data_IF_073816348860
#
_entry.id   IF_073816348860
#
_cell.length_a   1.000
_cell.length_b   1.000
_cell.length_c   1.000
_cell.angle_alpha   90.00
_cell.angle_beta   90.00
_cell.angle_gamma   90.00
#
_symmetry.space_group_name_H-M   'P 1'
#
loop_
_entity.id
_entity.type
_entity.pdbx_description
1 polymer ?
#
# COMPACT_ATOMS: atom_id res chain seq x y z
N UNK A 1 -29.10 70.80 22.14
CA UNK A 1 -28.12 69.92 21.08
C UNK A 1 -28.51 68.48 21.42
N UNK A 2 -28.71 67.78 20.35
CA UNK A 2 -29.07 66.37 20.65
C UNK A 2 -28.07 66.04 19.43
N UNK A 3 -27.29 64.76 20.17
CA UNK A 3 -26.26 64.34 19.44
C UNK A 3 -26.79 62.90 18.69
N UNK A 4 -26.47 63.16 17.81
CA UNK A 4 -26.53 61.70 16.39
C UNK A 4 -25.36 61.00 16.93
N UNK A 5 -26.26 59.47 17.16
CA UNK A 5 -25.31 58.62 17.10
C UNK A 5 -25.14 57.33 16.06
N UNK A 6 -24.15 57.77 14.89
CA UNK A 6 -24.30 56.85 14.03
C UNK A 6 -23.83 55.23 14.29
N UNK A 7 -25.06 54.61 13.95
CA UNK A 7 -24.73 52.88 14.52
C UNK A 7 -23.37 52.69 13.15
N UNK A 8 -22.51 52.11 12.98
CA UNK A 8 -22.23 51.85 11.98
C UNK A 8 -21.84 50.10 12.14
N UNK A 9 -23.32 49.66 11.21
CA UNK A 9 -23.32 47.66 11.12
C UNK A 9 -22.46 47.16 9.90
N UNK A 10 -21.37 46.89 11.34
CA UNK A 10 -19.90 46.29 10.72
C UNK A 10 -20.92 44.63 9.92
N UNK A 11 -21.05 44.90 8.61
CA UNK A 11 -21.79 43.26 8.23
C UNK A 11 -20.11 42.14 7.79
N UNK A 12 -20.37 41.53 8.86
CA UNK A 12 -19.14 40.43 8.75
C UNK A 12 -19.82 39.12 7.30
N UNK A 13 -19.61 39.72 6.41
CA UNK A 13 -19.21 38.57 5.39
C UNK A 13 -18.71 37.42 5.98
N UNK A 14 -19.47 36.65 6.83
CA UNK A 14 -19.04 35.46 7.05
C UNK A 14 -19.17 34.31 5.84
N UNK A 15 -17.66 34.15 5.32
CA UNK A 15 -17.27 32.79 4.72
C UNK A 15 -18.67 31.93 4.84
N UNK A 16 -19.61 31.39 4.73
CA UNK A 16 -19.84 30.20 5.30
C UNK A 16 -19.52 29.00 4.49
N UNK A 17 -18.45 27.98 5.84
CA UNK A 17 -17.72 27.21 4.81
C UNK A 17 -18.76 26.51 4.13
N UNK A 18 -18.46 26.10 2.71
CA UNK A 18 -19.21 24.76 1.52
C UNK A 18 -19.54 24.22 2.26
N UNK A 19 -21.47 23.88 2.19
CA UNK A 19 -21.66 22.87 2.59
C UNK A 19 -20.50 21.45 2.68
N UNK A 20 -20.36 20.37 3.45
CA UNK A 20 -19.47 19.46 3.02
C UNK A 20 -20.73 18.78 2.96
N UNK A 21 -20.55 18.16 1.35
CA UNK A 21 -21.17 16.87 0.50
C UNK A 21 -21.34 15.63 1.68
N UNK A 22 -20.81 15.82 2.58
CA UNK A 22 -20.58 14.81 3.41
C UNK A 22 -20.12 13.31 2.82
N UNK A 23 -19.11 13.58 2.01
CA UNK A 23 -18.75 12.43 1.22
C UNK A 23 -17.81 11.73 2.17
N UNK A 24 -17.68 10.35 2.70
CA UNK A 24 -16.06 9.59 2.98
C UNK A 24 -15.85 8.52 2.26
N UNK A 25 -14.27 8.85 1.84
CA UNK A 25 -13.32 8.23 1.02
C UNK A 25 -13.46 6.72 1.42
N UNK A 26 -13.43 5.77 1.31
CA UNK A 26 -14.38 4.35 1.34
C UNK A 26 -12.08 3.59 1.13
N UNK A 27 -12.28 3.87 -0.34
CA UNK A 27 -11.15 3.10 -1.10
C UNK A 27 -10.68 4.20 -1.73
N UNK A 28 -9.11 4.47 -2.29
CA UNK A 28 -8.32 4.60 -2.92
C UNK A 28 -7.45 3.28 -3.59
N UNK A 29 -7.58 3.36 -5.07
CA UNK A 29 -7.61 1.73 -5.53
C UNK A 29 -7.45 0.69 -4.92
N UNK A 30 -6.99 -0.12 -4.22
CA UNK A 30 -7.15 -1.47 -3.63
C UNK A 30 -6.95 -1.54 -1.86
N UNK A 31 -6.93 -0.11 -1.43
CA UNK A 31 -6.39 0.21 -0.28
C UNK A 31 -7.29 1.03 0.40
N UNK A 32 -7.90 0.37 1.67
CA UNK A 32 -9.27 0.90 2.73
C UNK A 32 -8.10 2.32 2.96
N UNK A 33 -9.50 3.56 2.73
CA UNK A 33 -9.00 4.72 3.64
C UNK A 33 -9.86 4.15 5.51
N UNK A 34 -8.97 5.72 5.83
CA UNK A 34 -9.48 5.56 7.45
C UNK A 34 -10.48 7.28 7.86
N UNK A 35 -11.18 7.21 8.41
CA UNK A 35 -12.23 8.01 8.90
C UNK A 35 -11.05 8.70 10.53
N UNK A 36 -10.51 9.90 10.29
CA UNK A 36 -9.67 10.48 11.22
C UNK A 36 -10.11 11.85 11.76
N UNK A 37 -11.03 11.98 12.79
CA UNK A 37 -11.94 13.46 12.80
C UNK A 37 -12.58 13.20 11.41
N UNK A 38 -12.64 14.64 11.02
CA UNK A 38 -13.64 14.98 9.91
C UNK A 38 -13.03 14.78 8.56
N UNK A 39 -11.62 13.78 8.33
CA UNK A 39 -11.31 13.77 7.00
C UNK A 39 -10.82 12.24 6.97
N UNK A 40 -10.56 11.48 5.72
CA UNK A 40 -10.20 10.44 5.15
C UNK A 40 -9.28 10.72 4.96
N UNK A 41 -8.45 9.61 5.31
CA UNK A 41 -6.54 9.29 4.92
C UNK A 41 -6.88 7.85 4.02
N UNK A 42 -5.89 8.45 3.31
CA UNK A 42 -5.90 7.49 2.22
C UNK A 42 -4.32 6.75 2.15
N UNK A 43 -3.44 5.81 2.42
CA UNK A 43 -2.63 5.82 1.11
C UNK A 43 -1.95 5.68 -0.37
N UNK A 44 -1.30 6.39 -0.31
CA UNK A 44 -0.62 6.01 -2.07
C UNK A 44 0.36 5.69 -2.16
N UNK A 45 0.31 3.99 -2.08
CA UNK A 45 1.62 3.53 -2.22
C UNK A 45 2.41 4.31 -3.33
N UNK A 46 2.18 4.51 -4.96
CA UNK A 46 2.71 4.08 -5.84
C UNK A 46 3.90 5.93 -5.59
N UNK A 47 3.30 6.64 -4.60
CA UNK A 47 3.93 7.97 -4.38
C UNK A 47 4.54 8.24 -2.94
N UNK A 48 4.34 6.82 -2.38
CA UNK A 48 5.09 6.63 -0.57
C UNK A 48 4.63 8.19 -0.01
N UNK A 49 3.64 8.28 -0.09
CA UNK A 49 2.64 9.40 0.81
C UNK A 49 1.21 9.07 1.30
N UNK A 50 0.76 9.90 2.14
CA UNK A 50 -1.01 9.57 2.86
C UNK A 50 -1.16 11.08 2.68
N UNK A 51 -2.71 10.71 2.46
CA UNK A 51 -3.54 12.11 1.18
C UNK A 51 -4.97 12.10 2.61
N UNK A 52 -5.28 13.16 2.78
CA UNK A 52 -6.26 13.52 3.79
C UNK A 52 -7.09 14.55 2.48
N UNK A 53 -8.44 13.49 2.72
CA UNK A 53 -9.56 14.36 2.20
C UNK A 53 -10.51 15.35 2.91
N UNK A 54 -11.26 15.96 2.51
CA UNK A 54 -12.55 16.53 2.90
C UNK A 54 -13.54 15.89 2.75
N UNK A 55 -14.61 16.24 3.42
CA UNK A 55 -16.19 15.76 2.75
C UNK A 55 -16.88 16.26 1.51
N UNK A 56 -16.04 17.25 0.63
CA UNK A 56 -16.29 17.53 -0.85
C UNK A 56 -15.44 16.73 -1.53
N UNK A 57 -14.42 15.64 -0.79
CA UNK A 57 -13.43 14.98 -1.57
C UNK A 57 -12.46 15.13 -2.39
N UNK A 58 -11.69 16.77 -1.67
CA UNK A 58 -10.79 17.76 -1.93
C UNK A 58 -9.47 17.44 -1.46
N UNK A 59 -8.33 17.27 -1.55
CA UNK A 59 -7.17 16.95 -1.25
C UNK A 59 -6.92 18.21 0.04
N UNK A 60 -6.99 18.18 1.47
CA UNK A 60 -6.54 19.13 2.48
C UNK A 60 -5.20 19.17 3.14
N UNK A 61 -4.49 17.71 2.80
CA UNK A 61 -3.48 16.84 3.24
C UNK A 61 -2.11 16.28 2.43
N UNK A 62 -1.27 16.02 2.21
CA UNK A 62 -0.11 14.98 2.05
C UNK A 62 0.60 15.19 3.10
N UNK A 63 1.33 13.80 3.47
CA UNK A 63 2.17 13.79 4.19
C UNK A 63 2.73 12.62 3.25
N UNK A 64 4.30 13.14 3.42
CA UNK A 64 5.25 11.86 2.84
C UNK A 64 6.48 12.07 4.49
N UNK A 65 6.47 10.95 4.35
CA UNK A 65 8.10 10.91 5.56
C UNK A 65 9.22 9.43 5.19
N UNK A 66 10.35 9.56 5.12
CA UNK A 66 11.49 8.78 4.93
C UNK A 66 10.60 6.76 5.89
N UNK A 67 9.71 6.90 6.61
CA UNK A 67 9.25 5.80 7.18
C UNK A 67 8.24 5.28 6.28
N UNK A 68 7.47 6.20 4.92
CA UNK A 68 6.66 5.59 4.18
C UNK A 68 6.90 5.51 3.36
N UNK A 69 6.97 4.01 2.75
CA UNK A 69 7.58 3.61 1.41
C UNK A 69 6.34 2.94 0.49
N UNK A 70 5.74 1.55 0.79
CA UNK A 70 5.16 1.16 0.19
C UNK A 70 3.57 0.80 1.63
N UNK A 71 2.77 1.60 1.47
CA UNK A 71 1.85 2.12 2.57
C UNK A 71 0.44 1.20 1.84
N UNK A 72 0.16 0.21 2.23
CA UNK A 72 -1.28 -0.58 2.15
C UNK A 72 -1.97 -0.45 2.77
N UNK A 73 -2.49 0.10 4.21
CA UNK A 73 -3.15 0.23 4.73
C UNK A 73 -2.83 1.09 5.77
N UNK A 74 -4.01 2.03 6.27
CA UNK A 74 -3.88 3.11 6.84
C UNK A 74 -5.44 2.97 8.43
N UNK A 75 -5.00 2.82 9.46
CA UNK A 75 -6.46 2.64 10.81
C UNK A 75 -6.37 3.71 11.37
N UNK A 76 -6.94 4.24 11.87
CA UNK A 76 -7.80 5.01 13.38
C UNK A 76 -6.64 4.59 14.71
N UNK A 77 -5.91 5.24 14.88
CA UNK A 77 -5.08 4.76 15.95
C UNK A 77 -5.61 6.14 17.42
N UNK A 78 -5.72 5.90 18.96
CA UNK A 78 -5.91 6.16 19.77
C UNK A 78 -5.25 7.82 19.86
N UNK A 79 -6.03 9.01 20.09
CA UNK A 79 -5.50 10.70 20.01
C UNK A 79 -5.72 11.13 18.32
N UNK A 80 -6.44 10.62 17.79
CA UNK A 80 -6.41 11.37 16.36
C UNK A 80 -5.43 10.83 15.66
N UNK A 81 -4.29 9.90 15.62
CA UNK A 81 -3.55 9.34 14.94
C UNK A 81 -3.78 8.53 13.85
N UNK A 82 -2.66 8.08 13.51
CA UNK A 82 -2.59 7.02 11.93
C UNK A 82 -1.71 6.12 11.97
N UNK A 83 -2.59 5.15 12.88
CA UNK A 83 -1.26 3.71 12.31
C UNK A 83 -1.39 3.23 10.97
N UNK A 84 -0.43 3.72 10.41
CA UNK A 84 0.24 3.24 8.63
C UNK A 84 0.94 1.71 8.92
N UNK A 85 0.65 1.30 8.03
CA UNK A 85 0.88 -0.12 7.77
C UNK A 85 2.07 -0.39 6.19
N UNK A 86 2.80 -0.73 6.38
CA UNK A 86 3.74 -1.20 5.24
C UNK A 86 3.36 -2.58 4.77
N UNK A 87 3.67 -2.39 3.09
CA UNK A 87 3.61 -3.92 2.83
C UNK A 87 4.42 -5.40 3.20
N UNK A 88 5.66 -4.96 4.12
CA UNK A 88 6.11 -5.80 5.15
C UNK A 88 5.54 -5.97 6.27
N UNK A 89 4.57 -5.57 6.63
CA UNK A 89 3.66 -6.08 7.65
C UNK A 89 4.23 -5.22 8.65
N UNK A 90 5.54 -4.47 9.12
CA UNK A 90 5.63 -3.13 9.77
C UNK A 90 4.92 -1.82 9.80
N UNK A 91 4.57 -1.54 11.08
CA UNK A 91 3.94 0.02 11.02
C UNK A 91 4.42 0.87 12.05
N UNK A 92 3.95 2.03 11.71
CA UNK A 92 4.22 3.47 12.30
C UNK A 92 3.09 3.78 12.63
N UNK A 93 3.01 4.55 13.87
CA UNK A 93 1.81 5.48 14.20
C UNK A 93 2.43 7.14 13.98
N UNK A 94 1.64 7.52 13.70
CA UNK A 94 2.39 9.02 13.05
C UNK A 94 0.92 10.05 13.67
N UNK A 95 1.23 11.32 13.60
CA UNK A 95 0.44 12.36 13.98
C UNK A 95 -0.51 12.48 12.76
N UNK A 96 -1.13 13.37 12.75
CA UNK A 96 -2.12 14.33 11.60
C UNK A 96 -1.32 15.08 10.76
N UNK A 97 -0.37 15.42 11.58
CA UNK A 97 1.04 16.87 10.78
C UNK A 97 1.75 15.59 10.14
N UNK A 98 1.83 14.12 10.06
CA UNK A 98 3.15 13.18 9.65
C UNK A 98 4.30 12.94 10.55
N UNK A 99 4.42 13.40 11.56
CA UNK A 99 5.40 13.46 12.64
C UNK A 99 5.00 11.92 13.65
N UNK A 100 6.27 11.17 13.09
CA UNK A 100 5.96 9.95 13.51
C UNK A 100 6.13 9.96 15.44
N UNK A 101 5.28 9.09 15.84
CA UNK A 101 4.85 9.29 17.34
C UNK A 101 5.39 7.82 17.80
N UNK A 102 5.36 7.03 17.41
CA UNK A 102 6.00 5.80 17.92
C UNK A 102 6.11 4.48 16.71
N UNK A 103 6.91 3.66 16.71
CA UNK A 103 7.13 2.22 15.62
C UNK A 103 6.33 1.42 16.19
N UNK A 104 5.58 0.76 15.50
CA UNK A 104 4.46 -0.19 15.81
C UNK A 104 5.23 -1.51 14.98
N UNK A 105 5.52 -2.52 15.71
CA UNK A 105 5.60 -3.75 15.89
C UNK A 105 4.79 -4.73 15.83
N UNK A 106 4.24 -5.70 14.85
CA UNK A 106 3.67 -6.77 15.00
C UNK A 106 4.07 -7.76 15.55
N UNK A 107 3.27 -8.82 16.62
CA UNK A 107 4.16 -9.93 17.27
C UNK A 107 4.10 -11.16 16.01
N UNK A 108 3.47 -10.90 14.90
CA UNK A 108 3.48 -11.77 13.65
C UNK A 108 3.23 -11.03 12.58
N UNK A 109 2.98 -11.41 11.24
CA UNK A 109 3.31 -10.86 9.91
C UNK A 109 2.09 -10.19 9.50
N UNK A 110 1.34 -9.11 10.00
CA UNK A 110 0.21 -8.53 10.17
C UNK A 110 0.56 -7.22 9.14
N UNK A 111 -0.06 -7.22 7.98
CA UNK A 111 -0.53 -6.02 7.17
C UNK A 111 -1.42 -5.13 7.37
N UNK A 112 -2.80 -5.42 7.92
CA UNK A 112 -4.51 -5.34 8.00
C UNK A 112 -4.56 -5.03 9.15
N UNK A 113 -4.80 -3.67 9.15
CA UNK A 113 -5.55 -3.60 10.87
C UNK A 113 -6.78 -2.58 10.74
N UNK A 114 -7.80 -2.94 11.44
CA UNK A 114 -8.94 -2.25 11.79
C UNK A 114 -9.10 -1.95 13.27
N UNK A 115 -9.67 -0.73 13.62
CA UNK A 115 -9.79 -0.42 14.82
C UNK A 115 -11.32 0.26 15.48
N UNK A 116 -11.64 0.00 16.34
CA UNK A 116 -12.57 1.21 16.69
C UNK A 116 -12.19 2.35 17.33
N UNK A 117 -10.95 2.85 17.42
CA UNK A 117 -10.50 3.44 18.34
C UNK A 117 -10.08 3.29 19.56
N UNK A 118 -10.81 2.19 20.64
CA UNK A 118 -10.45 1.51 21.75
C UNK A 118 -9.56 -0.07 21.54
N UNK A 119 -9.81 -1.03 20.51
CA UNK A 119 -9.41 -2.28 20.23
C UNK A 119 -8.50 -1.81 18.57
N UNK A 120 -7.66 -2.45 18.90
CA UNK A 120 -7.31 -3.00 17.52
C UNK A 120 -7.35 -4.69 17.23
N UNK A 121 -8.08 -4.82 15.71
CA UNK A 121 -8.14 -6.35 15.40
C UNK A 121 -7.10 -6.20 14.32
N UNK A 122 -6.01 -7.61 13.89
CA UNK A 122 -5.26 -7.36 13.14
C UNK A 122 -5.37 -8.74 12.32
N UNK A 123 -4.83 -9.03 11.13
CA UNK A 123 -5.10 -9.83 10.43
C UNK A 123 -3.49 -10.02 9.44
N UNK A 124 -3.37 -11.07 9.06
CA UNK A 124 -2.25 -11.86 8.51
C UNK A 124 -2.07 -10.90 7.42
N UNK A 125 -0.63 -10.91 7.32
CA UNK A 125 -0.34 -9.72 5.78
C UNK A 125 -0.01 -11.03 4.69
N UNK A 126 -1.10 -10.08 3.88
CA UNK A 126 -1.07 -11.55 1.77
C UNK A 126 0.60 -11.54 1.43
N UNK A 127 1.28 -10.08 2.13
CA UNK A 127 2.02 -9.80 1.02
C UNK A 127 3.93 -10.80 1.71
N UNK A 128 3.81 -11.02 3.03
CA UNK A 128 4.64 -11.89 3.80
C UNK A 128 4.33 -13.11 3.43
N UNK A 129 4.61 -13.91 2.48
CA UNK A 129 4.31 -15.69 2.81
C UNK A 129 5.52 -15.98 3.30
N UNK A 130 5.13 -16.09 4.97
CA UNK A 130 5.99 -17.25 5.48
C UNK A 130 5.82 -18.56 5.03
N UNK A 131 6.49 -19.81 4.76
CA UNK A 131 6.29 -21.04 3.95
C UNK A 131 6.47 -21.48 5.37
N UNK A 132 5.56 -21.46 6.47
CA UNK A 132 5.68 -22.37 8.07
C UNK A 132 4.19 -22.91 7.89
N UNK A 133 4.06 -24.07 8.11
CA UNK A 133 3.34 -25.19 8.08
C UNK A 133 2.08 -24.60 9.06
N UNK A 134 0.91 -24.98 9.14
CA UNK A 134 0.02 -24.60 9.67
C UNK A 134 -0.72 -25.68 9.70
N UNK A 135 -1.42 -26.05 11.61
CA UNK A 135 -2.04 -27.40 11.86
C UNK A 135 -3.36 -27.14 12.09
N UNK A 136 -3.73 -25.73 12.19
CA UNK A 136 -5.11 -25.34 12.31
C UNK A 136 -5.28 -24.43 14.21
N UNK A 137 -4.03 -24.76 15.14
CA UNK A 137 -3.77 -24.48 16.22
C UNK A 137 -4.06 -22.73 16.68
N UNK A 138 -3.59 -22.10 15.34
CA UNK A 138 -3.35 -20.80 15.33
C UNK A 138 -4.75 -19.71 15.19
N UNK A 139 -5.31 -19.18 16.24
CA UNK A 139 -5.83 -17.98 15.31
C UNK A 139 -6.36 -17.15 14.32
N UNK A 140 -7.38 -17.10 13.92
CA UNK A 140 -7.60 -16.80 12.45
C UNK A 140 -7.45 -15.48 12.68
N UNK A 141 -7.50 -14.27 13.59
CA UNK A 141 -7.22 -13.03 13.74
C UNK A 141 -7.26 -12.78 15.22
N UNK A 142 -6.16 -11.53 15.67
CA UNK A 142 -6.00 -11.16 16.65
C UNK A 142 -6.25 -9.59 17.16
N UNK A 143 -6.89 -9.39 18.61
CA UNK A 143 -7.14 -8.39 19.47
C UNK A 143 -6.08 -7.90 19.94
N UNK A 144 -5.51 -6.95 19.40
CA UNK A 144 -4.57 -5.80 20.12
C UNK A 144 -4.94 -4.62 21.10
N UNK A 145 -3.81 -4.37 22.07
CA UNK A 145 -4.00 -3.81 22.94
C UNK A 145 -3.44 -2.24 21.69
N UNK A 146 -3.18 -1.07 22.43
CA UNK A 146 -2.79 0.12 21.90
C UNK A 146 -1.32 -0.06 21.68
N UNK A 147 -0.37 -0.95 22.29
CA UNK A 147 0.63 -1.33 22.72
C UNK A 147 1.29 -2.35 21.45
N UNK A 148 0.11 -3.20 20.77
CA UNK A 148 0.12 -3.62 20.03
C UNK A 148 0.39 -5.46 20.56
N UNK A 149 0.00 -5.32 21.49
CA UNK A 149 0.51 -6.88 22.33
C UNK A 149 -1.02 -7.43 21.96
N UNK A 150 -1.04 -8.79 21.72
CA UNK A 150 -1.97 -9.58 21.16
C UNK A 150 -2.55 -10.00 22.62
N UNK A 151 -3.96 -9.83 23.25
CA UNK A 151 -4.70 -10.39 24.28
C UNK A 151 -5.45 -11.58 24.08
N UNK A 152 -5.72 -11.54 22.72
CA UNK A 152 -7.14 -12.46 22.31
C UNK A 152 -6.57 -13.04 21.30
N UNK A 153 -7.27 -14.42 20.51
CA UNK A 153 -7.20 -14.56 18.86
C UNK A 153 -8.65 -14.91 18.76
N UNK A 154 -9.25 -14.67 17.63
CA UNK A 154 -10.36 -14.83 16.80
C UNK A 154 -10.52 -15.59 16.22
N UNK A 155 -11.76 -16.52 16.09
CA UNK A 155 -11.58 -17.39 14.92
C UNK A 155 -10.62 -18.35 14.81
N UNK A 156 -11.11 -19.44 13.94
CA UNK A 156 -10.11 -20.61 13.64
C UNK A 156 -9.66 -20.72 12.37
N UNK A 157 -7.94 -20.85 12.17
CA UNK A 157 -7.35 -20.70 10.70
C UNK A 157 -8.03 -21.93 9.81
N UNK A 158 -7.61 -22.07 8.60
CA UNK A 158 -8.33 -23.02 7.62
C UNK A 158 -6.59 -23.41 7.44
N UNK A 159 -6.98 -25.18 7.32
CA UNK A 159 -5.63 -25.48 6.94
C UNK A 159 -5.78 -25.93 5.51
N UNK A 160 -4.89 -25.36 4.66
CA UNK A 160 -5.48 -25.52 2.84
C UNK A 160 -4.57 -27.21 2.82
N UNK A 161 -4.74 -27.42 1.75
CA UNK A 161 -4.29 -29.12 1.72
C UNK A 161 -2.30 -28.96 0.97
N UNK A 162 -2.17 -27.13 0.77
CA UNK A 162 -0.92 -27.08 1.08
C UNK A 162 -0.74 -26.32 2.57
N UNK A 163 -0.29 -27.21 3.40
CA UNK A 163 -0.23 -26.33 4.32
C UNK A 163 0.94 -25.04 4.23
N UNK A 164 1.73 -25.30 3.77
CA UNK A 164 2.75 -23.53 3.47
C UNK A 164 1.80 -22.88 2.99
N UNK A 165 0.68 -22.83 2.19
CA UNK A 165 0.14 -21.67 1.75
C UNK A 165 -1.05 -21.14 2.78
N UNK A 166 -0.97 -21.58 4.19
CA UNK A 166 -1.98 -21.20 5.40
C UNK A 166 -1.41 -19.94 5.16
N UNK A 167 -0.43 -19.14 5.44
CA UNK A 167 -0.70 -17.78 5.43
C UNK A 167 -1.36 -16.99 4.46
N UNK A 168 -1.60 -17.35 2.90
CA UNK A 168 -1.84 -16.27 1.96
C UNK A 168 -3.61 -17.32 2.57
N UNK A 169 -3.94 -18.20 2.81
CA UNK A 169 -5.40 -18.88 2.67
C UNK A 169 -5.95 -17.88 3.96
N UNK A 170 -5.35 -17.21 5.03
CA UNK A 170 -5.94 -16.81 6.13
C UNK A 170 -5.62 -15.55 6.21
N UNK A 171 -5.20 -15.11 5.24
CA UNK A 171 -5.21 -12.90 4.84
C UNK A 171 -6.21 -12.69 4.15
N UNK A 172 -6.36 -11.83 4.56
CA UNK A 172 -7.49 -11.04 4.09
C UNK A 172 -7.99 -9.42 5.14
N UNK A 173 -8.75 -8.75 4.25
CA UNK A 173 -8.91 -7.75 4.93
C UNK A 173 -9.71 -7.97 6.10
N UNK A 174 -10.34 -6.90 7.05
CA UNK A 174 -10.42 -6.77 8.22
C UNK A 174 -11.21 -5.44 8.28
N UNK A 175 -12.48 -5.82 9.07
CA UNK A 175 -12.91 -4.42 9.89
C UNK A 175 -13.63 -4.47 11.32
N UNK A 176 -13.70 -3.32 11.41
CA UNK A 176 -14.15 -3.36 13.25
C UNK A 176 -14.65 -2.31 13.15
N UNK A 177 -16.16 -2.94 13.93
CA UNK A 177 -17.32 -1.43 14.13
C UNK A 177 -18.07 -1.76 15.47
N UNK A 178 -18.38 -1.32 16.05
CA UNK A 178 -19.65 -1.06 17.16
C UNK A 178 -19.07 -2.92 18.09
N UNK A 179 -17.88 -3.09 18.38
CA UNK A 179 -17.33 -4.08 18.56
C UNK A 179 -17.24 -5.55 18.39
N UNK A 180 -18.06 -5.60 16.95
CA UNK A 180 -17.98 -6.59 15.77
C UNK A 180 -16.82 -6.37 15.11
N UNK A 181 -16.50 -7.19 14.92
CA UNK A 181 -14.99 -7.76 13.76
C UNK A 181 -15.50 -8.71 12.50
N UNK A 182 -15.61 -8.19 11.47
CA UNK A 182 -15.72 -9.16 9.83
C UNK A 182 -14.27 -8.71 9.33
N UNK A 183 -14.14 -9.98 8.46
CA UNK A 183 -13.13 -10.93 7.88
C UNK A 183 -13.81 -11.20 6.73
N UNK A 184 -13.02 -11.29 5.40
CA UNK A 184 -13.13 -11.77 4.38
C UNK A 184 -11.65 -12.52 3.94
N UNK A 185 -11.42 -13.84 3.94
CA UNK A 185 -10.28 -14.13 2.99
C UNK A 185 -9.80 -13.71 1.46
N UNK A 186 -8.48 -13.37 1.28
CA UNK A 186 -8.50 -12.67 0.01
C UNK A 186 -8.73 -13.57 -1.17
N UNK A 187 -7.85 -14.69 -0.73
CA UNK A 187 -8.44 -15.98 -2.37
C UNK A 187 -10.02 -17.11 -1.77
N UNK A 188 -10.59 -16.54 -1.12
CA UNK A 188 -11.65 -17.02 -1.09
C UNK A 188 -13.03 -16.46 -1.03
N UNK A 189 -14.32 -16.96 -1.95
CA UNK A 189 -15.52 -16.43 -1.58
C UNK A 189 -15.91 -16.11 -0.44
N UNK A 190 -15.32 -15.66 0.84
CA UNK A 190 -16.29 -16.12 2.36
C UNK A 190 -16.19 -14.79 3.18
N UNK A 191 -17.01 -14.21 3.34
CA UNK A 191 -17.52 -13.38 4.89
C UNK A 191 -17.44 -13.83 6.11
N UNK A 192 -17.19 -13.55 6.60
CA UNK A 192 -17.68 -13.64 8.05
C UNK A 192 -17.67 -12.44 9.06
N UNK A 193 -18.96 -12.52 9.81
CA UNK A 193 -18.80 -11.73 11.17
C UNK A 193 -18.57 -12.51 12.21
N UNK A 194 -17.78 -12.33 12.90
CA UNK A 194 -17.03 -12.62 14.50
C UNK A 194 -17.84 -12.06 15.66
N UNK A 195 -18.52 -12.63 16.80
CA UNK A 195 -18.87 -12.23 17.82
C UNK A 195 -17.50 -12.01 19.21
N UNK A 196 -17.64 -11.46 20.21
CA UNK A 196 -16.56 -11.19 20.83
C UNK A 196 -15.75 -11.98 20.95
N UNK A 197 -16.29 -13.24 21.04
CA UNK A 197 -15.34 -14.65 21.39
C UNK A 197 -14.86 -14.91 20.54
N UNK A 198 -15.29 -14.64 18.97
CA UNK A 198 -14.37 -14.94 17.64
C UNK A 198 -15.16 -15.99 17.19
N UNK A 199 -16.56 -16.46 17.06
CA UNK A 199 -17.17 -17.45 16.81
C UNK A 199 -18.14 -16.39 15.88
N UNK A 200 -18.16 -17.43 14.61
CA UNK A 200 -19.33 -16.69 13.49
C UNK A 200 -20.37 -16.63 13.54
N UNK A 201 -20.97 -15.30 13.29
CA UNK A 201 -22.42 -14.96 14.07
C UNK A 201 -23.23 -15.12 12.18
N UNK A 202 -22.22 -15.63 11.52
CA UNK A 202 -23.10 -15.40 9.75
C UNK A 202 -21.89 -15.77 8.83
N UNK A 203 -22.28 -16.35 8.53
CA UNK A 203 -20.97 -16.32 6.79
C UNK A 203 -21.77 -16.44 5.58
N UNK A 204 -20.68 -15.27 4.78
CA UNK A 204 -21.43 -15.15 3.54
C UNK A 204 -21.04 -15.33 2.34
N UNK A 205 -21.31 -15.63 0.70
CA UNK A 205 -19.94 -15.42 0.41
C UNK A 205 -20.83 -14.34 -1.06
N UNK A 206 -20.05 -13.80 -1.73
CA UNK A 206 -19.99 -13.00 -2.74
C UNK A 206 -20.53 -13.71 -4.05
N UNK A 207 -20.73 -14.94 -4.27
CA UNK A 207 -21.14 -15.84 -5.80
C UNK A 207 -20.86 -15.66 -7.01
N UNK A 208 -19.00 -15.45 -6.79
CA UNK A 208 -18.13 -15.12 -7.52
C UNK A 208 -17.92 -16.13 -8.64
N UNK A 209 -17.43 -17.57 -8.21
CA UNK A 209 -17.03 -18.42 -8.16
C UNK A 209 -17.16 -19.75 -7.15
N UNK A 210 -17.47 -20.91 -7.82
CA UNK A 210 -17.38 -21.97 -6.72
C UNK A 210 -15.38 -22.02 -6.61
N UNK A 211 -15.56 -21.37 -5.63
CA UNK A 211 -13.81 -21.61 -5.31
C UNK A 211 -13.20 -22.58 -4.18
N UNK A 212 -14.00 -24.10 -4.40
CA UNK A 212 -13.60 -24.67 -3.72
C UNK A 212 -12.46 -25.46 -3.29
N UNK A 213 -11.19 -25.06 -3.99
CA UNK A 213 -9.83 -25.08 -4.42
C UNK A 213 -9.26 -23.89 -3.76
N UNK A 214 -8.24 -24.28 -2.83
CA UNK A 214 -7.34 -23.91 -2.86
C UNK A 214 -5.94 -23.03 -2.92
N UNK A 215 -5.21 -22.53 -3.03
CA UNK A 215 -4.36 -22.38 -3.88
C UNK A 215 -2.67 -23.25 -4.06
N UNK A 216 -2.56 -23.07 -5.04
CA UNK A 216 -2.04 -24.31 -5.68
C UNK A 216 -0.39 -23.63 -6.28
N UNK A 217 0.62 -24.31 -6.54
CA UNK A 217 1.94 -24.24 -6.43
C UNK A 217 1.68 -24.14 -8.64
N UNK A 218 2.08 -23.64 -9.26
CA UNK A 218 2.16 -23.50 -10.60
C UNK A 218 3.45 -24.47 -11.07
N UNK A 219 2.74 -25.83 -11.50
CA UNK A 219 3.61 -26.89 -12.21
C UNK A 219 4.93 -26.42 -12.90
N UNK A 220 6.10 -27.09 -13.37
CA UNK A 220 7.05 -26.66 -12.94
C UNK A 220 7.59 -24.76 -12.73
N UNK A 221 7.54 -24.42 -12.02
CA UNK A 221 7.60 -22.84 -11.52
C UNK A 221 8.09 -22.86 -10.24
N UNK A 222 9.20 -22.98 -9.74
CA UNK A 222 9.51 -23.17 -8.09
C UNK A 222 8.87 -21.64 -7.59
N UNK A 223 7.95 -22.11 -6.45
CA UNK A 223 7.62 -21.26 -5.67
C UNK A 223 6.44 -19.90 -6.54
N UNK A 224 6.10 -20.19 -7.53
CA UNK A 224 5.20 -19.40 -8.29
C UNK A 224 3.80 -20.20 -7.69
N UNK A 225 2.95 -19.80 -7.25
CA UNK A 225 1.17 -19.66 -6.88
C UNK A 225 0.25 -19.38 -7.60
N UNK A 226 -0.68 -20.07 -8.10
CA UNK A 226 -1.72 -19.60 -8.64
C UNK A 226 -3.13 -19.84 -7.63
N UNK A 227 -3.51 -18.46 -7.56
CA UNK A 227 -4.83 -18.07 -7.22
C UNK A 227 -6.02 -16.94 -7.20
N UNK A 228 -6.95 -16.85 -6.85
CA UNK A 228 -7.85 -15.55 -7.16
C UNK A 228 -8.00 -14.58 -6.46
N UNK A 229 -7.35 -13.06 -6.81
CA UNK A 229 -8.03 -12.01 -5.78
C UNK A 229 -9.64 -12.02 -5.44
N UNK A 230 -9.55 -12.54 -4.47
CA UNK A 230 -11.85 -12.83 -4.34
C UNK A 230 -12.33 -11.14 -3.53
N UNK A 231 -11.39 -11.17 -2.36
CA UNK A 231 -11.34 -10.06 -1.58
C UNK A 231 -10.43 -9.18 -0.59
N UNK A 232 -10.74 -7.70 -1.45
CA UNK A 232 -9.51 -6.59 -1.55
C UNK A 232 -9.24 -5.89 -0.57
N UNK A 233 -10.22 -5.24 -0.45
CA UNK A 233 -10.38 -4.28 0.55
C UNK A 233 -12.13 -4.66 1.39
N UNK A 234 -11.81 -4.26 2.62
CA UNK A 234 -13.26 -3.91 3.13
C UNK A 234 -13.47 -2.80 4.47
N UNK A 235 -14.08 -2.40 4.53
CA UNK A 235 -14.58 -1.20 5.50
C UNK A 235 -16.12 -0.83 6.23
N UNK A 236 -16.65 -0.55 6.96
CA UNK A 236 -17.50 0.03 7.50
C UNK A 236 -17.74 1.45 6.76
N UNK A 237 -19.14 1.58 6.12
CA UNK A 237 -19.41 3.13 5.87
C UNK A 237 -20.04 3.96 6.61
N UNK A 238 -20.51 5.34 6.53
CA UNK A 238 -20.98 5.96 7.17
C UNK A 238 -22.45 5.97 7.23
N UNK A 239 -22.89 5.02 6.66
CA UNK A 239 -24.37 4.84 6.87
C UNK A 239 -24.33 3.29 7.63
N UNK A 240 -23.01 2.93 8.14
CA UNK A 240 -23.63 1.82 8.74
C UNK A 240 -23.34 0.32 8.13
N UNK A 241 -22.98 0.61 6.51
CA UNK A 241 -23.20 -0.67 6.05
C UNK A 241 -22.01 -1.20 5.80
N UNK A 242 -21.68 -2.05 5.33
CA UNK A 242 -20.15 -3.14 5.23
C UNK A 242 -19.87 -3.46 3.79
N UNK A 243 -18.97 -2.47 2.97
CA UNK A 243 -18.21 -2.35 1.81
C UNK A 243 -17.47 -3.22 1.77
N UNK A 244 -16.99 -4.17 0.60
CA UNK A 244 -16.19 -5.17 -0.03
C UNK A 244 -15.70 -5.13 -1.30
N UNK A 245 -14.71 -4.26 -1.07
CA UNK A 245 -14.07 -4.61 -3.07
C UNK A 245 -13.38 -5.42 -3.42
N UNK A 246 -13.69 -6.29 -4.12
CA UNK A 246 -12.61 -7.35 -4.73
C UNK A 246 -12.94 -7.48 -5.77
N UNK A 247 -12.47 -8.88 -6.59
CA UNK A 247 -12.04 -9.54 -8.17
C UNK A 247 -13.48 -9.54 -8.81
N UNK A 248 -14.09 -9.17 -9.90
CA UNK A 248 -14.59 -10.06 -10.63
C UNK A 248 -14.64 -11.40 -10.95
N UNK A 249 -13.28 -11.34 -11.40
CA UNK A 249 -12.63 -12.53 -12.10
C UNK A 249 -11.16 -13.05 -11.24
N UNK A 250 -10.85 -14.10 -11.90
CA UNK A 250 -9.73 -14.42 -11.11
C UNK A 250 -8.84 -13.75 -11.22
N UNK A 251 -8.43 -13.22 -12.72
CA UNK A 251 -6.88 -12.37 -12.14
C UNK A 251 -7.37 -10.66 -11.20
N UNK A 252 -8.27 -10.50 -10.63
CA UNK A 252 -9.00 -9.07 -10.35
C UNK A 252 -8.63 -8.19 -11.61
N UNK A 253 -8.47 -8.34 -12.94
CA UNK A 253 -8.58 -7.67 -14.20
C UNK A 253 -9.79 -6.38 -14.03
N UNK A 254 -10.73 -6.54 -13.30
CA UNK A 254 -12.30 -6.24 -13.20
C UNK A 254 -12.40 -6.02 -11.81
N UNK A 255 -12.99 -4.87 -10.78
CA UNK A 255 -13.59 -4.94 -9.58
C UNK A 255 -14.67 -4.75 -9.46
N UNK A 256 -15.58 -5.33 -8.40
CA UNK A 256 -16.77 -5.51 -8.32
C UNK A 256 -16.87 -4.80 -6.47
N UNK A 257 -17.87 -3.61 -6.55
CA UNK A 257 -17.76 -3.73 -4.91
C UNK A 257 -19.20 -4.21 -4.50
N UNK A 258 -19.13 -4.84 -3.67
CA UNK A 258 -20.81 -5.52 -2.75
C UNK A 258 -20.60 -4.75 -1.80
N UNK A 259 -21.76 -4.58 -1.49
CA UNK A 259 -22.34 -3.94 -0.04
C UNK A 259 -22.99 -4.51 0.50
N UNK A 260 -23.16 -5.12 1.95
CA UNK A 260 -23.54 -6.21 2.73
C UNK A 260 -24.66 -5.57 3.86
N UNK A 261 -25.90 -5.55 4.52
CA UNK A 261 -26.42 -5.69 5.66
C UNK A 261 -25.35 -6.27 6.43
N UNK A 262 -25.06 -5.41 7.57
CA UNK A 262 -24.32 -5.66 8.53
C UNK A 262 -24.69 -7.08 9.93
N UNK A 263 -25.64 -7.17 9.58
CA UNK A 263 -26.72 -7.89 10.47
C UNK A 263 -26.63 -9.40 9.94
N UNK A 264 -27.53 -9.30 9.08
CA UNK A 264 -27.87 -10.31 8.23
C UNK A 264 -26.80 -10.57 7.40
N UNK A 265 -25.78 -9.92 6.70
CA UNK A 265 -24.79 -10.65 5.51
C UNK A 265 -25.09 -10.64 4.39
N UNK A 266 -26.70 -10.29 4.14
CA UNK A 266 -26.89 -10.13 2.75
C UNK A 266 -26.71 -8.92 1.82
N UNK A 267 -26.52 -9.29 0.47
CA UNK A 267 -26.06 -8.21 -0.29
C UNK A 267 -27.28 -7.23 -0.36
N UNK A 268 -27.10 -6.22 -0.29
CA UNK A 268 -28.09 -5.05 -1.04
C UNK A 268 -27.76 -4.31 -2.13
N UNK A 269 -26.93 -4.30 -2.21
CA UNK A 269 -26.19 -3.76 -3.41
C UNK A 269 -24.85 -4.44 -4.32
N UNK A 270 -24.50 -4.33 -5.51
CA UNK A 270 -23.45 -4.84 -6.06
C UNK A 270 -23.09 -3.95 -7.26
N UNK A 271 -22.04 -3.56 -7.86
CA UNK A 271 -21.53 -2.17 -8.84
C UNK A 271 -20.55 -2.85 -9.23
N UNK A 272 -20.22 -3.58 -11.18
CA UNK A 272 -18.72 -4.28 -11.36
C UNK A 272 -18.56 -2.81 -11.96
N UNK A 273 -16.79 -2.84 -11.49
CA UNK A 273 -16.24 -1.56 -11.74
C UNK A 273 -15.32 -1.69 -12.95
N UNK A 274 -15.88 -0.98 -14.11
CA UNK A 274 -14.95 -0.22 -15.45
C UNK A 274 -13.67 -0.39 -15.51
N UNK A 275 -12.58 -0.40 -14.31
CA UNK A 275 -11.06 -0.15 -14.26
C UNK A 275 -10.83 -0.79 -13.52
N UNK A 276 -9.54 -1.31 -12.73
CA UNK A 276 -8.91 -1.92 -11.83
C UNK A 276 -8.34 -0.85 -11.14
N UNK A 277 -8.48 0.65 -11.10
CA UNK A 277 -7.76 1.68 -10.45
C UNK A 277 -9.18 2.20 -10.50
N UNK A 278 -9.84 2.70 -9.22
CA UNK A 278 -11.01 2.87 -8.62
C UNK A 278 -10.68 4.18 -7.07
N UNK A 279 -11.10 5.45 -7.10
CA UNK A 279 -11.41 5.72 -5.58
C UNK A 279 -12.99 5.60 -5.69
N UNK A 280 -13.38 5.42 -4.57
CA UNK A 280 -14.89 4.66 -3.67
C UNK A 280 -15.06 5.73 -2.84
N UNK A 281 -16.27 6.43 -3.05
CA UNK A 281 -16.63 7.43 -1.47
C UNK A 281 -17.99 7.23 -1.02
N UNK A 282 -18.25 7.29 -0.18
CA UNK A 282 -19.94 7.42 0.44
C UNK A 282 -20.41 8.23 1.23
N UNK A 283 -21.86 8.59 0.73
CA UNK A 283 -22.25 9.31 1.90
C UNK A 283 -22.98 9.05 3.13
N UNK A 284 -23.22 9.86 3.88
CA UNK A 284 -24.36 9.09 4.88
C UNK A 284 -25.84 8.49 4.60
N UNK A 285 -26.07 8.55 3.45
CA UNK A 285 -27.35 7.91 3.02
C UNK A 285 -26.97 6.63 2.44
N UNK A 286 -25.66 6.16 2.06
CA UNK A 286 -25.30 4.99 1.41
C UNK A 286 -25.38 5.18 -0.39
N UNK A 287 -24.73 6.77 -0.89
CA UNK A 287 -25.12 7.01 -1.96
C UNK A 287 -23.30 7.14 -2.48
N UNK A 288 -22.91 5.99 -3.44
CA UNK A 288 -21.78 5.73 -3.44
C UNK A 288 -21.59 6.54 -4.68
N UNK A 289 -19.61 7.29 -5.21
CA UNK A 289 -19.76 8.11 -5.63
C UNK A 289 -18.34 7.20 -6.44
N UNK A 290 -18.37 6.59 -7.74
CA UNK A 290 -16.86 5.91 -8.18
C UNK A 290 -16.06 7.18 -8.75
N UNK A 291 -14.94 7.01 -8.53
CA UNK A 291 -14.34 8.16 -8.85
C UNK A 291 -12.89 7.93 -9.75
N UNK A 292 -12.49 8.53 -10.28
CA UNK A 292 -10.70 8.24 -10.97
C UNK A 292 -9.82 9.28 -10.13
N UNK A 293 -8.98 7.75 -9.58
CA UNK A 293 -8.33 8.64 -8.75
C UNK A 293 -7.13 9.47 -9.15
N UNK A 294 -6.14 9.19 -10.26
CA UNK A 294 -5.99 10.39 -11.28
C UNK A 294 -6.41 11.51 -11.15
N UNK A 295 -7.37 11.72 -11.60
CA UNK A 295 -7.98 12.94 -10.87
C UNK A 295 -8.38 13.43 -9.82
N UNK A 296 -8.55 12.64 -8.41
CA UNK A 296 -8.27 12.99 -7.03
C UNK A 296 -7.10 13.35 -6.82
N UNK A 297 -6.09 12.76 -6.78
CA UNK A 297 -4.99 12.79 -6.68
C UNK A 297 -4.20 13.78 -7.34
N UNK A 298 -4.47 14.56 -8.61
CA UNK A 298 -4.42 15.65 -9.11
C UNK A 298 -4.58 16.61 -8.83
N UNK A 299 -5.49 16.91 -7.82
CA UNK A 299 -5.86 18.25 -6.81
C UNK A 299 -4.41 18.19 -6.01
N UNK A 300 -3.69 17.19 -5.20
CA UNK A 300 -2.76 17.49 -4.53
C UNK A 300 -1.60 18.63 -5.01
N UNK A 301 -1.51 19.40 -4.20
CA UNK A 301 -0.60 20.33 -3.97
C UNK A 301 0.94 19.85 -4.97
N UNK A 302 1.41 19.85 -6.17
CA UNK A 302 2.54 19.51 -6.14
C UNK A 302 3.85 20.33 -5.55
N UNK A 303 3.93 19.60 -4.44
CA UNK A 303 4.78 20.01 -3.10
C UNK A 303 6.17 19.11 -4.00
N UNK A 304 7.27 19.94 -4.39
CA UNK A 304 8.59 20.07 -5.56
C UNK A 304 8.75 18.53 -4.84
N UNK A 305 9.32 17.63 -5.56
CA UNK A 305 9.70 16.45 -5.20
C UNK A 305 10.69 16.39 -4.56
N UNK A 306 10.86 15.70 -3.55
CA UNK A 306 12.43 15.77 -2.34
C UNK A 306 13.56 14.96 -2.68
N UNK A 307 14.03 15.54 -2.70
CA UNK A 307 15.75 15.29 -2.79
C UNK A 307 15.62 13.84 -2.15
N UNK A 308 16.15 12.76 -2.65
CA UNK A 308 16.50 11.38 -2.52
C UNK A 308 17.98 11.37 -1.20
N UNK A 309 17.44 11.20 -0.25
CA UNK A 309 18.40 11.52 1.18
C UNK A 309 18.36 9.83 1.78
N UNK A 310 19.57 9.78 2.65
CA UNK A 310 20.74 10.34 1.98
C UNK A 310 21.49 9.74 0.97
N UNK A 311 22.51 10.71 0.54
CA UNK A 311 22.76 9.99 -0.50
C UNK A 311 24.14 8.94 -0.08
N UNK A 312 24.56 8.58 -1.51
CA UNK A 312 25.43 6.74 -1.13
C UNK A 312 26.59 7.72 -1.68
N UNK A 313 27.59 6.81 -1.46
CA UNK A 313 29.19 7.16 -1.82
C UNK A 313 29.73 5.56 -1.76
N UNK A 314 29.94 4.72 -2.73
CA UNK A 314 29.86 3.39 -2.32
C UNK A 314 30.80 3.04 -3.74
N UNK A 315 31.77 1.95 -3.71
CA UNK A 315 32.85 1.10 -4.48
C UNK A 315 31.69 0.46 -5.10
N UNK A 316 32.44 0.49 -6.30
CA UNK A 316 31.63 -0.54 -7.62
C UNK A 316 32.60 -1.52 -7.84
N UNK A 317 32.40 -2.59 -8.82
CA UNK A 317 32.97 -3.85 -8.04
C UNK A 317 34.53 -3.82 -8.70
N UNK A 318 35.51 -2.74 -9.18
CA UNK A 318 36.42 -2.38 -9.67
C UNK A 318 37.15 -2.11 -8.35
N UNK A 319 35.96 -1.19 -7.24
CA UNK A 319 37.19 -0.79 -6.09
C UNK A 319 37.10 0.62 -6.08
N UNK A 320 36.41 1.71 -7.34
CA UNK A 320 36.14 2.89 -7.21
C UNK A 320 34.76 3.18 -6.92
N UNK A 321 35.09 4.70 -6.52
CA UNK A 321 33.90 5.27 -5.80
C UNK A 321 33.02 6.00 -6.61
N UNK A 322 31.88 5.35 -6.61
CA UNK A 322 31.02 5.87 -7.18
C UNK A 322 29.72 6.71 -6.30
N UNK A 323 28.91 7.90 -6.38
CA UNK A 323 28.00 8.81 -5.85
C UNK A 323 26.89 8.89 -6.42
N UNK A 324 26.22 9.11 -5.67
CA UNK A 324 25.02 9.63 -5.75
C UNK A 324 25.21 11.08 -7.08
N UNK A 325 25.79 11.64 -6.85
CA UNK A 325 25.96 12.83 -7.54
C UNK A 325 26.20 12.66 -9.27
N UNK A 326 27.16 11.75 -9.50
CA UNK A 326 27.86 10.78 -10.61
C UNK A 326 26.47 10.84 -11.51
N UNK A 327 25.32 10.81 -11.00
CA UNK A 327 23.87 10.06 -11.55
C UNK A 327 23.08 11.79 -12.08
N UNK A 328 23.61 12.76 -11.74
CA UNK A 328 22.83 14.16 -12.36
C UNK A 328 22.52 14.40 -13.19
N UNK A 329 21.90 15.38 -13.55
CA UNK A 329 21.57 15.07 -15.05
C UNK A 329 20.69 13.86 -16.02
N UNK A 330 20.35 13.05 -15.43
CA UNK A 330 19.60 11.46 -16.14
C UNK A 330 18.87 11.49 -15.07
N UNK A 331 17.86 10.83 -15.73
CA UNK A 331 16.71 9.91 -14.65
C UNK A 331 17.53 9.01 -14.22
N UNK A 332 17.12 8.29 -13.13
CA UNK A 332 18.05 7.15 -12.38
C UNK A 332 17.37 6.16 -11.61
N UNK A 333 17.68 4.95 -11.83
CA UNK A 333 16.60 3.97 -11.20
C UNK A 333 17.83 3.55 -9.98
N UNK A 334 17.32 4.08 -8.49
CA UNK A 334 18.36 3.49 -7.61
C UNK A 334 17.61 2.14 -7.37
N UNK A 335 18.50 0.69 -7.46
CA UNK A 335 17.94 -0.38 -7.03
C UNK A 335 18.94 -0.89 -5.79
N UNK A 336 18.11 -1.51 -5.32
CA UNK A 336 18.98 -2.12 -3.64
C UNK A 336 18.03 -4.03 -3.90
N UNK A 337 19.04 -4.78 -4.02
CA UNK A 337 19.04 -6.11 -4.26
C UNK A 337 20.02 -7.05 -3.45
N UNK A 338 19.95 -8.66 -3.40
CA UNK A 338 20.54 -9.37 -2.85
C UNK A 338 21.00 -10.50 -3.64
N UNK A 339 21.91 -11.41 -3.54
CA UNK A 339 22.01 -12.79 -4.36
C UNK A 339 20.89 -13.51 -3.93
N UNK A 340 20.86 -13.55 -2.77
CA UNK A 340 19.74 -14.19 -1.98
C UNK A 340 18.51 -14.11 -2.08
N UNK A 341 17.90 -13.18 -2.68
CA UNK A 341 16.98 -12.79 -2.96
C UNK A 341 15.96 -13.00 -4.40
N UNK A 342 15.17 -14.08 -4.34
CA UNK A 342 14.72 -14.39 -5.26
C UNK A 342 13.73 -13.36 -6.29
N UNK A 343 13.08 -12.78 -5.55
CA UNK A 343 12.02 -11.78 -6.29
C UNK A 343 13.28 -11.01 -7.33
N UNK A 344 14.72 -10.07 -6.78
CA UNK A 344 15.76 -9.81 -7.11
C UNK A 344 16.18 -10.71 -8.60
N UNK A 345 16.39 -11.93 -8.18
CA UNK A 345 16.14 -12.76 -9.61
C UNK A 345 15.70 -12.34 -11.09
N UNK A 346 14.51 -12.60 -10.35
CA UNK A 346 13.49 -12.65 -11.39
C UNK A 346 13.30 -11.04 -12.05
N UNK A 347 13.69 -9.97 -11.15
CA UNK A 347 13.71 -8.25 -11.74
C UNK A 347 15.03 -8.24 -12.93
N UNK A 348 16.05 -8.51 -12.51
CA UNK A 348 17.86 -8.37 -12.98
C UNK A 348 17.14 -8.56 -14.85
N UNK A 349 16.57 -9.04 -15.48
CA UNK A 349 16.37 -9.74 -16.62
C UNK A 349 15.88 -8.43 -17.25
N UNK A 350 14.70 -7.65 -16.24
CA UNK A 350 13.97 -7.04 -16.98
C UNK A 350 14.33 -5.47 -16.84
N UNK A 351 15.21 -4.92 -15.36
CA UNK A 351 16.60 -4.54 -15.40
C UNK A 351 17.41 -4.00 -16.71
N UNK A 352 17.64 -5.11 -17.24
CA UNK A 352 18.26 -4.99 -18.20
C UNK A 352 18.05 -5.01 -19.52
N UNK A 353 17.00 -5.35 -19.79
CA UNK A 353 16.05 -4.15 -20.93
C UNK A 353 15.81 -3.41 -20.69
N UNK A 354 15.10 -2.18 -19.75
CA UNK A 354 15.10 -1.34 -19.58
C UNK A 354 16.35 -0.29 -19.38
N UNK A 355 17.12 -0.58 -18.88
CA UNK A 355 18.80 -0.33 -19.37
C UNK A 355 19.39 -0.03 -20.97
N UNK A 356 19.08 -1.22 -21.38
CA UNK A 356 19.11 -0.97 -23.25
C UNK A 356 17.81 0.15 -23.79
N UNK A 357 17.02 -0.18 -23.28
CA UNK A 357 16.03 0.83 -24.21
C UNK A 357 16.20 2.29 -24.02
N UNK A 358 17.23 3.03 -23.17
CA UNK A 358 17.60 4.46 -23.14
C UNK A 358 18.64 5.02 -23.77
N UNK A 359 19.29 5.55 -23.46
CA UNK A 359 20.71 5.84 -24.07
C UNK A 359 21.33 6.30 -22.32
N UNK A 360 22.62 6.72 -22.41
CA UNK A 360 23.08 6.49 -21.46
C UNK A 360 23.21 7.76 -20.65
N UNK A 361 23.35 9.24 -21.92
CA UNK A 361 23.18 10.56 -20.97
C UNK A 361 21.89 10.59 -20.64
N UNK A 362 20.43 10.25 -20.74
CA UNK A 362 19.39 10.27 -20.50
C UNK A 362 18.80 9.20 -19.37
N UNK A 363 19.40 8.55 -19.08
CA UNK A 363 19.07 7.25 -18.10
C UNK A 363 20.05 6.47 -17.68
N UNK A 364 20.07 6.00 -16.53
CA UNK A 364 21.05 4.84 -15.36
C UNK A 364 20.46 4.41 -14.44
N UNK A 365 20.90 3.17 -14.07
CA UNK A 365 21.04 2.09 -13.13
C UNK A 365 21.86 2.07 -12.01
N UNK A 366 21.48 2.66 -10.62
CA UNK A 366 22.26 2.42 -9.37
C UNK A 366 22.26 0.97 -8.62
N UNK A 367 22.52 -0.20 -9.36
CA UNK A 367 22.51 -1.34 -8.83
C UNK A 367 23.01 -1.83 -7.62
N UNK A 368 23.12 -1.44 -6.29
CA UNK A 368 23.08 -1.77 -4.83
C UNK A 368 23.04 -2.94 -4.66
N UNK A 369 23.93 -3.51 -4.40
CA UNK A 369 24.27 -4.57 -3.65
C UNK A 369 24.23 -4.81 -2.23
N UNK A 370 23.06 -5.31 -1.22
CA UNK A 370 23.01 -5.37 -0.16
C UNK A 370 23.99 -7.05 0.38
N UNK A 371 24.18 -7.50 -0.67
CA UNK A 371 25.18 -8.73 0.04
C UNK A 371 26.25 -8.86 0.92
N UNK A 372 26.11 -9.19 2.15
CA UNK A 372 27.47 -8.79 3.06
C UNK A 372 28.74 -9.90 2.65
N UNK A 373 28.43 -11.08 2.05
CA UNK A 373 29.33 -11.92 0.90
C UNK A 373 30.29 -10.97 0.10
N UNK A 374 30.79 -10.98 -0.64
CA UNK A 374 31.23 -10.74 -1.63
C UNK A 374 31.40 -11.32 -2.77
N UNK A 375 31.56 -12.90 -2.26
CA UNK A 375 31.54 -13.64 -3.03
C UNK A 375 30.02 -14.25 -3.67
N UNK A 376 29.22 -14.15 -3.18
CA UNK A 376 27.51 -14.54 -3.27
C UNK A 376 27.17 -13.27 -4.70
N UNK A 377 27.60 -11.79 -4.38
CA UNK A 377 27.09 -11.22 -4.99
C UNK A 377 28.33 -11.26 -6.47
N UNK A 378 29.66 -11.51 -6.51
CA UNK A 378 29.58 -11.74 -7.80
C UNK A 378 29.41 -12.85 -8.53
N UNK A 379 29.16 -13.95 -7.56
CA UNK A 379 28.65 -15.18 -8.39
C UNK A 379 27.55 -15.37 -9.53
N UNK A 380 26.55 -14.21 -8.63
CA UNK A 380 25.50 -13.74 -9.06
C UNK A 380 25.80 -13.07 -10.50
N UNK A 381 26.27 -11.82 -10.59
CA UNK A 381 26.87 -11.02 -11.32
C UNK A 381 27.08 -11.57 -12.33
N UNK A 382 28.29 -12.84 -12.55
CA UNK A 382 28.69 -13.53 -13.30
C UNK A 382 27.84 -14.00 -13.87
N UNK A 383 26.98 -14.57 -12.94
CA UNK A 383 25.32 -15.28 -14.04
C UNK A 383 25.14 -14.25 -14.44
N UNK A 384 23.94 -13.29 -14.26
CA UNK A 384 23.40 -12.39 -14.98
C UNK A 384 24.04 -11.44 -15.86
N UNK A 385 25.66 -11.47 -15.60
CA UNK A 385 26.02 -10.63 -16.85
C UNK A 385 25.30 -8.89 -16.88
N UNK A 386 24.60 -8.42 -15.92
CA UNK A 386 23.96 -7.25 -15.81
C UNK A 386 24.98 -6.02 -16.70
N UNK A 387 24.10 -5.09 -17.96
CA UNK A 387 24.84 -4.51 -18.32
C UNK A 387 25.07 -3.00 -17.69
N UNK A 388 24.32 -2.63 -16.36
CA UNK A 388 24.19 -1.78 -15.67
C UNK A 388 25.41 -1.73 -14.48
N UNK A 389 26.01 -0.16 -14.14
CA UNK A 389 26.68 -0.90 -12.64
C UNK A 389 26.19 -1.22 -11.73
N UNK A 390 27.24 -2.21 -10.62
CA UNK A 390 26.70 -2.74 -9.40
C UNK A 390 27.49 -2.32 -8.66
N UNK A 391 27.35 -1.77 -7.42
CA UNK A 391 27.83 -1.29 -6.32
C UNK A 391 27.49 -2.06 -5.18
N UNK A 392 28.48 -1.52 -4.06
CA UNK A 392 29.11 -2.40 -3.39
C UNK A 392 28.22 -1.80 -1.75
N UNK A 393 27.01 -2.13 -1.24
CA UNK A 393 26.15 -1.93 0.00
C UNK A 393 27.12 -2.33 1.23
N UNK A 394 27.47 -3.37 1.22
CA UNK A 394 27.67 -4.74 2.09
C UNK A 394 26.68 -4.86 3.57
N UNK A 395 25.44 -4.78 3.35
CA UNK A 395 24.26 -5.25 4.38
C UNK A 395 24.11 -3.90 4.87
N UNK A 396 24.49 -2.71 4.73
CA UNK A 396 24.80 -1.75 5.40
C UNK A 396 23.34 -0.81 4.75
N UNK A 397 23.29 -0.67 3.79
CA UNK A 397 22.32 -0.12 3.09
C UNK A 397 20.71 0.24 3.50
N UNK A 398 20.28 -0.94 4.38
CA UNK A 398 18.92 -0.94 4.77
C UNK A 398 18.71 -0.18 6.37
N UNK A 399 19.95 -0.26 6.97
CA UNK A 399 19.97 0.78 8.36
C UNK A 399 20.31 2.03 7.92
N UNK A 400 20.58 2.37 6.64
CA UNK A 400 20.77 3.89 5.91
C UNK A 400 19.79 4.55 5.04
N UNK A 401 18.93 3.65 4.45
CA UNK A 401 17.87 3.73 3.14
C UNK A 401 16.67 3.32 3.78
N UNK A 402 16.37 2.85 5.05
CA UNK A 402 15.27 2.56 5.43
C UNK A 402 13.83 1.55 4.80
N UNK A 403 14.84 0.79 3.54
CA UNK A 403 14.38 -0.26 3.16
C UNK A 403 13.47 -1.50 3.71
N UNK A 404 12.35 -1.92 3.78
CA UNK A 404 12.12 -3.03 4.83
C UNK A 404 11.98 -4.33 3.94
N UNK A 405 12.28 -4.76 2.74
CA UNK A 405 12.53 -5.55 1.73
C UNK A 405 13.42 -5.43 0.43
N UNK A 406 13.38 -6.85 -0.34
CA UNK A 406 14.38 -6.50 -1.42
C UNK A 406 13.39 -7.34 -2.21
N UNK A 407 13.42 -6.82 -4.07
CA UNK A 407 14.22 -6.26 -4.25
C UNK A 407 13.62 -4.24 -4.18
N UNK A 408 13.91 -3.18 -3.85
CA UNK A 408 13.48 -1.75 -3.45
C UNK A 408 14.26 -0.93 -4.32
N UNK A 409 13.38 -0.33 -5.09
CA UNK A 409 13.54 0.47 -6.06
C UNK A 409 13.20 2.28 -5.96
N UNK A 410 14.05 2.58 -6.04
CA UNK A 410 14.09 4.28 -6.09
C UNK A 410 14.16 5.20 -7.45
N UNK A 411 13.34 5.87 -8.02
CA UNK A 411 13.29 6.28 -9.39
C UNK A 411 13.37 7.74 -9.25
N UNK A 412 14.64 8.82 -9.46
CA UNK A 412 14.96 9.56 -9.59
C UNK A 412 14.47 10.31 -10.45
N UNK A 413 14.64 11.58 -10.81
CA UNK A 413 14.62 12.95 -11.85
C UNK A 413 16.22 13.17 -12.04
N UNK A 414 16.29 13.90 -13.16
CA UNK A 414 17.59 14.46 -13.60
C UNK A 414 18.10 15.19 -12.60
N UNK A 415 17.18 15.74 -11.38
CA UNK A 415 17.84 16.98 -10.56
C UNK A 415 17.88 15.66 -9.07
N UNK A 416 18.07 14.44 -9.39
CA UNK A 416 17.91 13.25 -7.72
C UNK A 416 16.60 13.76 -7.37
N UNK A 417 15.29 14.33 -7.52
CA UNK A 417 14.75 14.18 -6.83
C UNK A 417 13.30 12.96 -6.87
N UNK A 418 12.84 12.45 -5.95
CA UNK A 418 12.07 11.21 -5.67
C UNK A 418 11.05 11.21 -6.81
N UNK A 419 10.81 10.53 -7.40
CA UNK A 419 9.98 10.65 -8.82
C UNK A 419 8.53 9.37 -8.68
N UNK A 420 9.49 8.21 -7.67
CA UNK A 420 8.40 7.16 -7.78
C UNK A 420 9.70 5.93 -6.35
N UNK A 421 9.21 5.44 -5.31
CA UNK A 421 9.65 4.14 -4.66
C UNK A 421 8.28 2.99 -4.97
N UNK A 422 9.79 1.61 -5.39
CA UNK A 422 9.00 0.71 -5.90
C UNK A 422 9.69 -0.56 -4.58
N UNK A 423 8.37 -1.07 -4.51
CA UNK A 423 8.85 -2.24 -3.41
C UNK A 423 8.16 -3.46 -3.88
N UNK A 424 9.61 -4.47 -4.22
CA UNK A 424 9.22 -6.12 -4.53
C UNK A 424 9.47 -5.79 -5.85
N UNK A 425 9.10 -6.66 -6.80
CA UNK A 425 8.87 -7.39 -8.37
C UNK A 425 7.62 -7.23 -8.98
N UNK A 426 6.69 -6.58 -9.48
CA UNK A 426 5.69 -6.85 -9.83
C UNK A 426 5.41 -7.17 -11.04
N UNK A 427 6.61 -8.20 -11.97
CA UNK A 427 6.82 -8.49 -13.13
C UNK A 427 6.83 -7.31 -14.19
N UNK A 428 6.02 -8.31 -15.88
CA UNK A 428 6.23 -7.51 -16.83
C UNK A 428 5.30 -6.11 -16.90
N UNK A 429 4.47 -6.10 -16.43
CA UNK A 429 3.22 -4.55 -16.03
C UNK A 429 3.89 -3.57 -15.22
N UNK A 430 4.75 -3.96 -14.37
CA UNK A 430 5.12 -3.00 -13.31
C UNK A 430 6.40 -2.30 -14.38
N UNK A 431 7.46 -2.75 -14.96
CA UNK A 431 8.17 -2.42 -15.60
C UNK A 431 7.53 -2.13 -16.83
N UNK A 432 6.60 -2.07 -17.79
CA UNK A 432 6.30 -1.05 -18.88
C UNK A 432 5.70 0.42 -18.31
N UNK A 433 5.22 0.05 -17.36
CA UNK A 433 4.99 1.35 -16.36
C UNK A 433 5.71 2.21 -16.15
N UNK A 434 6.95 1.61 -15.60
CA UNK A 434 8.06 1.67 -15.21
C UNK A 434 8.54 2.62 -16.46
N UNK A 435 8.86 2.29 -17.57
CA UNK A 435 9.37 2.70 -18.76
C UNK A 435 8.96 3.73 -19.47
N UNK A 436 7.55 3.63 -19.37
CA UNK A 436 6.85 5.04 -19.92
C UNK A 436 7.27 6.05 -18.75
N UNK A 437 6.70 6.33 -17.60
CA UNK A 437 7.24 6.90 -16.45
C UNK A 437 8.69 7.36 -16.89
N UNK A 438 9.89 6.96 -17.13
CA UNK A 438 10.32 7.39 -17.26
C UNK A 438 11.17 7.67 -19.10
N UNK A 439 10.01 7.42 -19.64
CA UNK A 439 10.43 7.98 -21.03
C UNK A 439 9.62 9.63 -20.94
N UNK A 440 8.50 9.66 -20.26
CA UNK A 440 7.90 11.24 -19.69
C UNK A 440 9.23 11.91 -18.84
N UNK A 441 9.69 11.56 -18.02
CA UNK A 441 10.20 12.44 -17.34
C UNK A 441 11.72 12.82 -17.95
N UNK A 442 12.50 11.71 -19.13
CA UNK A 442 13.37 12.12 -19.90
C UNK A 442 12.75 13.32 -21.07
N UNK A 443 11.16 13.53 -21.67
CA UNK A 443 11.07 14.15 -22.41
C UNK A 443 10.16 15.74 -21.95
N UNK A 444 10.04 15.41 -20.48
CA UNK A 444 9.61 16.93 -20.02
C UNK A 444 10.22 17.83 -19.86
N UNK A 445 11.71 17.81 -20.07
CA UNK A 445 12.70 18.90 -19.88
C UNK A 445 13.09 19.78 -21.36
N UNK A 446 12.47 19.09 -22.00
CA UNK A 446 12.35 19.22 -23.97
C UNK A 446 11.17 20.31 -23.81
N UNK A 447 10.07 20.51 -23.69
CA UNK A 447 9.25 21.17 -23.03
C UNK A 447 8.92 22.53 -22.92
N UNK A 448 9.93 22.31 -21.45
CA UNK A 448 10.60 23.83 -20.61
C UNK A 448 11.29 24.35 -21.26
N UNK A 449 11.95 24.42 -22.36
CA UNK A 449 13.29 25.01 -23.24
C UNK A 449 12.41 25.82 -24.37
N UNK A 450 11.16 25.52 -24.84
CA UNK A 450 10.82 25.65 -25.82
C UNK A 450 9.75 27.29 -25.90
#
# INVERSE_FOLDING_TARGET
MRANILLVALLSFGCRPAADNGYTLLFLGRSPAARIGRYSWAPDAPHSRLIAFDGDLHVVRTVTNPRISSPVAIAPYPGSRLLVTERTGEGVVFDTTGKPVREWESPFPASLYATDGSRIVASRSPYFVQFVAEDGSAPLLWLLDTLGVPYQGLGVTHVPDIRYLAQLVNAGPVALADRVVYFAPLVRDEILRLDPSGSPVWRSSRGLIPLERDPRFVAGKARRVQHALVNIAMTVGPDGRLYLLGGQDSAATRLRLDVFDRETGEIVASQVLGTPATAIAVDRHGKIRVLDPERLLAQTPTRGRELFEPAFALPDLTGKPVRLEDYRGKVTLVNFWASWCEPCRAEFPHMAELYKSFSRDQFDIAAISDDVDPGKMRAFVAEFRPPFPILVGRGHMKAIYHYRGLPYSVLLDKQGRVIERIFGFGGETEFQRLRETIAREINADSAAHR
#
